data_IF_219644085542
#
_entry.id   IF_219644085542
#
_cell.length_a   1.000
_cell.length_b   1.000
_cell.length_c   1.000
_cell.angle_alpha   90.00
_cell.angle_beta   90.00
_cell.angle_gamma   90.00
#
_symmetry.space_group_name_H-M   'P 1'
#
loop_
_entity.id
_entity.type
_entity.pdbx_description
1 polymer ?
#
# COMPACT_ATOMS: atom_id res chain seq x y z
N UNK A 1 46.08 17.91 -15.08
CA UNK A 1 46.20 16.96 -16.51
C UNK A 1 45.08 16.07 -15.76
N UNK A 2 43.91 16.07 -15.98
CA UNK A 2 43.21 16.91 -16.68
C UNK A 2 43.73 16.71 -18.62
N UNK A 3 42.91 15.36 -18.90
CA UNK A 3 42.38 14.93 -20.24
C UNK A 3 41.48 13.91 -19.61
N UNK A 4 40.03 14.28 -19.70
CA UNK A 4 39.07 15.28 -21.16
C UNK A 4 38.75 14.57 -22.05
N UNK A 5 37.54 13.91 -22.18
CA UNK A 5 36.63 13.58 -23.37
C UNK A 5 37.49 13.56 -24.49
N UNK A 6 36.64 11.78 -24.92
CA UNK A 6 35.92 12.00 -26.61
C UNK A 6 34.61 10.86 -26.26
N UNK A 7 33.59 11.40 -26.66
CA UNK A 7 32.54 10.59 -27.29
C UNK A 7 31.96 10.55 -28.66
N UNK A 8 31.24 9.25 -29.03
CA UNK A 8 30.77 8.83 -30.28
C UNK A 8 29.57 8.30 -29.71
N UNK A 9 28.09 8.62 -30.09
CA UNK A 9 27.28 7.76 -30.34
C UNK A 9 27.06 7.63 -31.77
N UNK A 10 26.87 6.00 -32.47
CA UNK A 10 26.12 6.13 -33.53
C UNK A 10 24.87 5.21 -33.48
N UNK A 11 24.11 5.08 -34.24
CA UNK A 11 22.49 4.67 -34.02
C UNK A 11 22.75 3.20 -34.61
N UNK A 12 22.35 2.24 -34.60
CA UNK A 12 20.79 1.30 -34.66
C UNK A 12 21.30 0.58 -36.21
N UNK A 13 21.12 -1.03 -35.47
CA UNK A 13 20.50 -2.02 -36.78
C UNK A 13 19.96 -2.87 -36.05
N UNK A 14 18.71 -3.26 -36.58
CA UNK A 14 17.91 -4.61 -36.29
C UNK A 14 18.42 -5.69 -37.31
N UNK A 15 18.85 -6.64 -37.11
CA UNK A 15 18.59 -7.74 -38.40
C UNK A 15 16.72 -9.01 -38.12
N UNK A 16 16.67 -8.77 -39.17
CA UNK A 16 15.19 -9.49 -39.28
C UNK A 16 15.45 -11.24 -39.94
N UNK A 17 15.18 -11.83 -38.89
CA UNK A 17 15.50 -13.62 -39.50
C UNK A 17 13.91 -13.48 -40.24
N UNK A 18 13.95 -13.59 -41.75
CA UNK A 18 12.85 -14.34 -42.04
C UNK A 18 13.48 -16.05 -42.32
N UNK A 19 11.85 -16.44 -42.11
CA UNK A 19 12.74 -18.01 -42.87
C UNK A 19 12.98 -18.32 -43.77
N UNK A 20 13.24 -19.92 -44.36
CA UNK A 20 13.55 -20.28 -45.41
C UNK A 20 12.61 -22.12 -45.46
N UNK A 21 11.83 -21.60 -45.94
CA UNK A 21 10.78 -23.15 -46.49
C UNK A 21 11.14 -24.26 -47.12
N UNK A 22 11.69 -25.47 -46.93
CA UNK A 22 11.92 -26.54 -47.68
C UNK A 22 10.57 -27.73 -48.19
N UNK A 23 10.34 -27.59 -49.03
CA UNK A 23 9.33 -29.11 -49.37
C UNK A 23 9.66 -30.26 -49.13
N UNK A 24 9.23 -31.38 -48.60
CA UNK A 24 8.42 -32.31 -49.78
C UNK A 24 7.83 -32.85 -49.44
N UNK A 25 6.77 -33.76 -50.53
CA UNK A 25 5.95 -34.35 -50.81
C UNK A 25 4.91 -35.42 -50.48
N UNK A 26 3.50 -35.87 -50.82
CA UNK A 26 2.83 -36.94 -50.43
C UNK A 26 1.92 -37.20 -49.17
N UNK A 27 1.16 -37.62 -48.83
CA UNK A 27 0.43 -38.68 -49.00
C UNK A 27 -1.47 -38.21 -49.32
N UNK A 28 -1.70 -37.77 -50.61
CA UNK A 28 -3.64 -38.54 -50.86
C UNK A 28 -4.20 -38.54 -49.67
N UNK A 29 -5.55 -37.77 -50.23
CA UNK A 29 -6.90 -37.74 -49.84
C UNK A 29 -7.84 -36.99 -49.25
N UNK A 30 -9.19 -36.90 -49.51
CA UNK A 30 -10.58 -35.59 -49.40
C UNK A 30 -11.75 -36.55 -48.54
N UNK A 31 -12.25 -36.16 -47.76
CA UNK A 31 -13.69 -36.55 -47.69
C UNK A 31 -14.29 -35.19 -47.16
N UNK A 32 -15.97 -34.79 -47.16
CA UNK A 32 -17.02 -33.79 -46.63
C UNK A 32 -17.43 -34.59 -45.66
N UNK A 33 -18.05 -33.78 -44.62
CA UNK A 33 -19.21 -33.64 -43.93
C UNK A 33 -20.05 -34.86 -44.77
N UNK A 34 -21.13 -35.37 -43.54
CA UNK A 34 -22.62 -35.17 -43.30
C UNK A 34 -23.40 -35.75 -42.08
N UNK A 35 -24.46 -34.89 -41.31
CA UNK A 35 -24.97 -35.34 -40.31
C UNK A 35 -26.37 -36.25 -40.17
N UNK A 36 -26.26 -37.02 -39.13
CA UNK A 36 -27.73 -37.65 -38.97
C UNK A 36 -28.20 -38.30 -37.71
N UNK A 37 -29.30 -38.03 -37.23
CA UNK A 37 -29.86 -38.95 -35.84
C UNK A 37 -30.68 -40.14 -35.97
N UNK A 38 -30.15 -40.86 -35.22
CA UNK A 38 -32.27 -41.56 -35.19
C UNK A 38 -32.80 -41.75 -33.82
N UNK A 39 -33.71 -41.59 -33.83
CA UNK A 39 -35.19 -41.72 -33.22
C UNK A 39 -34.70 -42.93 -31.28
N UNK A 40 -35.92 -42.61 -30.49
CA UNK A 40 -36.03 -43.08 -29.38
C UNK A 40 -36.97 -44.52 -29.62
N UNK A 41 -37.03 -45.14 -28.36
CA UNK A 41 -38.42 -46.05 -28.29
C UNK A 41 -38.78 -45.83 -26.68
N UNK A 42 -39.65 -47.02 -26.03
CA UNK A 42 -40.20 -46.35 -24.90
C UNK A 42 -40.92 -47.31 -24.41
N UNK A 43 -40.82 -47.79 -23.26
CA UNK A 43 -41.94 -48.65 -21.91
C UNK A 43 -41.90 -48.05 -20.58
N UNK A 44 -42.26 -47.97 -19.28
CA UNK A 44 -43.64 -47.73 -19.46
C UNK A 44 -44.32 -48.04 -17.98
N UNK A 45 -44.76 -47.54 -17.14
CA UNK A 45 -46.06 -46.83 -17.37
C UNK A 45 -46.99 -46.39 -16.30
N UNK A 46 -47.87 -45.09 -16.00
CA UNK A 46 -48.55 -45.28 -15.21
C UNK A 46 -49.24 -43.92 -15.35
N UNK A 47 -50.60 -43.30 -14.71
CA UNK A 47 -51.47 -42.38 -15.42
C UNK A 47 -52.59 -42.57 -14.13
N UNK A 48 -52.91 -40.97 -13.86
CA UNK A 48 -54.51 -40.82 -13.25
C UNK A 48 -54.12 -38.93 -13.58
N UNK A 49 -55.25 -38.79 -13.45
CA UNK A 49 -55.72 -37.38 -13.62
C UNK A 49 -56.74 -36.55 -13.40
N UNK A 50 -56.84 -35.24 -13.62
CA UNK A 50 -58.07 -34.45 -13.06
C UNK A 50 -57.93 -33.63 -12.33
N UNK A 51 -57.51 -31.80 -11.87
CA UNK A 51 -58.84 -31.05 -12.46
C UNK A 51 -59.82 -30.81 -11.88
N UNK A 52 -60.17 -28.91 -11.66
CA UNK A 52 -59.93 -27.90 -12.25
C UNK A 52 -59.13 -27.23 -11.12
N UNK A 53 -59.71 -25.87 -10.91
CA UNK A 53 -60.35 -25.15 -11.47
C UNK A 53 -60.57 -23.55 -10.69
N UNK A 54 -61.17 -22.66 -11.46
CA UNK A 54 -60.78 -21.18 -11.41
C UNK A 54 -62.80 -20.52 -11.22
N UNK A 55 -62.35 -19.31 -10.56
CA UNK A 55 -62.66 -17.84 -11.23
C UNK A 55 -61.76 -16.78 -10.65
N UNK A 56 -61.88 -16.06 -11.54
CA UNK A 56 -62.66 -14.79 -12.16
C UNK A 56 -63.92 -14.05 -11.51
N UNK A 57 -63.97 -12.58 -11.39
CA UNK A 57 -63.16 -12.09 -12.22
C UNK A 57 -64.29 -10.46 -12.10
N UNK A 58 -63.60 -9.05 -12.37
CA UNK A 58 -63.19 -8.88 -13.76
C UNK A 58 -62.65 -7.37 -13.52
N UNK A 59 -61.60 -6.92 -14.56
CA UNK A 59 -61.69 -5.21 -14.85
C UNK A 59 -61.84 -4.02 -14.08
N UNK A 60 -61.31 -3.01 -14.20
CA UNK A 60 -61.28 -1.94 -14.99
C UNK A 60 -60.03 -1.05 -14.87
N UNK A 61 -59.68 -0.14 -16.14
CA UNK A 61 -58.12 0.17 -16.16
C UNK A 61 -58.42 1.74 -16.47
N UNK A 62 -57.71 2.36 -15.93
CA UNK A 62 -57.29 3.78 -16.74
C UNK A 62 -55.90 4.31 -16.04
N UNK A 63 -55.13 4.66 -17.08
CA UNK A 63 -53.80 5.28 -16.73
C UNK A 63 -54.03 6.81 -16.85
N UNK A 64 -53.84 7.53 -16.00
CA UNK A 64 -53.29 9.00 -15.41
C UNK A 64 -51.89 9.05 -14.80
N UNK A 65 -51.19 9.95 -15.52
CA UNK A 65 -50.12 10.71 -14.74
C UNK A 65 -50.36 12.03 -14.16
N UNK A 66 -49.83 11.83 -12.65
CA UNK A 66 -49.75 13.32 -11.65
C UNK A 66 -48.78 13.25 -11.21
N UNK A 67 -48.51 14.56 -11.25
CA UNK A 67 -46.90 14.69 -10.48
C UNK A 67 -47.07 14.55 -8.96
N UNK A 68 -46.27 13.75 -8.43
CA UNK A 68 -45.76 14.29 -6.47
C UNK A 68 -45.14 15.50 -6.52
N UNK A 69 -45.52 16.28 -6.22
CA UNK A 69 -45.33 17.88 -5.27
C UNK A 69 -45.16 17.47 -3.92
N UNK A 70 -44.58 17.87 -3.13
CA UNK A 70 -45.03 18.54 -1.84
C UNK A 70 -45.34 17.53 -1.11
N UNK A 71 -44.66 16.85 0.28
CA UNK A 71 -44.41 17.43 1.34
C UNK A 71 -43.45 16.85 2.30
N UNK A 72 -42.58 18.23 2.61
CA UNK A 72 -41.76 18.21 3.05
C UNK A 72 -41.48 19.26 3.80
N UNK A 73 -42.23 18.66 5.49
CA UNK A 73 -42.49 20.03 6.73
C UNK A 73 -42.89 19.49 7.66
N UNK A 74 -42.80 19.56 8.77
CA UNK A 74 -42.37 19.61 10.49
C UNK A 74 -41.10 18.36 10.61
N UNK A 75 -39.95 18.96 10.50
CA UNK A 75 -38.86 18.01 12.09
C UNK A 75 -38.06 18.95 12.22
N UNK A 76 -38.37 20.38 12.73
CA UNK A 76 -37.59 21.33 13.16
C UNK A 76 -38.19 22.42 14.06
N UNK A 77 -38.38 21.84 15.45
CA UNK A 77 -39.02 22.82 16.49
C UNK A 77 -38.98 22.24 17.68
N UNK A 78 -37.39 22.64 18.18
CA UNK A 78 -37.22 22.81 19.65
C UNK A 78 -35.61 23.36 19.75
N UNK A 79 -35.67 24.67 20.56
CA UNK A 79 -34.71 25.34 20.41
C UNK A 79 -34.42 26.15 21.63
N UNK A 80 -32.92 25.45 22.24
CA UNK A 80 -32.85 25.72 23.45
C UNK A 80 -31.82 27.18 23.21
N UNK A 81 -32.90 28.18 23.94
CA UNK A 81 -31.81 29.47 23.87
C UNK A 81 -31.16 29.76 25.41
N UNK A 82 -29.67 29.86 24.56
CA UNK A 82 -29.00 30.20 26.05
C UNK A 82 -28.93 31.56 25.75
N UNK A 83 -28.48 32.51 26.93
CA UNK A 83 -28.71 33.72 26.57
C UNK A 83 -26.84 34.29 26.52
N UNK A 84 -26.61 35.43 25.50
CA UNK A 84 -25.76 35.99 25.79
C UNK A 84 -25.50 37.06 27.01
N UNK A 85 -24.77 37.45 27.87
CA UNK A 85 -24.72 38.60 28.59
C UNK A 85 -22.96 39.46 28.24
N UNK A 86 -22.99 39.92 27.86
CA UNK A 86 -21.41 40.28 27.22
C UNK A 86 -21.38 42.48 28.38
N UNK A 87 -20.05 42.23 29.26
CA UNK A 87 -18.98 42.62 29.56
C UNK A 87 -18.32 42.72 30.52
N UNK A 88 -16.83 43.50 30.54
CA UNK A 88 -16.41 44.32 29.94
C UNK A 88 -14.82 43.61 29.68
N UNK A 89 -14.04 44.38 28.54
CA UNK A 89 -12.20 44.13 28.50
C UNK A 89 -12.13 44.34 29.25
N UNK A 90 -10.88 44.22 30.08
CA UNK A 90 -9.81 44.76 30.66
C UNK A 90 -8.24 43.86 30.74
N UNK A 91 -7.34 44.73 30.00
CA UNK A 91 -6.27 44.25 30.04
C UNK A 91 -5.08 44.05 31.27
N UNK A 92 -5.07 42.59 31.37
CA UNK A 92 -3.66 42.31 32.26
C UNK A 92 -2.40 41.39 32.18
N UNK A 93 -1.73 42.03 31.17
CA UNK A 93 -0.56 40.75 31.03
C UNK A 93 -0.41 40.22 32.66
N UNK A 94 -0.24 38.53 32.39
CA UNK A 94 -0.21 37.95 33.89
C UNK A 94 0.79 37.22 32.79
N UNK A 95 2.14 37.23 32.94
CA UNK A 95 2.72 35.72 32.59
C UNK A 95 2.70 34.37 33.33
N UNK A 96 2.50 33.36 33.21
CA UNK A 96 2.86 32.20 33.35
C UNK A 96 3.18 31.18 32.81
N UNK A 97 4.13 30.32 32.44
CA UNK A 97 4.05 29.24 31.88
C UNK A 97 3.51 27.92 32.53
N UNK A 98 3.56 27.19 31.56
CA UNK A 98 2.92 25.55 31.85
C UNK A 98 1.54 25.22 32.66
N UNK A 99 0.84 25.44 31.81
CA UNK A 99 -0.33 23.80 31.45
C UNK A 99 -0.69 23.61 29.88
N UNK A 100 0.27 22.45 29.65
CA UNK A 100 0.10 21.66 28.85
C UNK A 100 -1.25 20.98 28.58
N UNK A 101 -2.60 21.10 27.76
CA UNK A 101 -3.96 20.23 28.27
C UNK A 101 -3.56 19.10 27.49
N UNK A 102 -3.61 17.76 28.34
CA UNK A 102 -4.02 16.70 27.72
C UNK A 102 -5.00 16.38 26.40
N UNK A 103 -4.60 15.41 25.81
CA UNK A 103 -5.46 15.33 24.20
C UNK A 103 -6.72 16.00 23.95
N UNK A 104 -7.06 16.76 23.16
CA UNK A 104 -8.34 16.81 23.08
C UNK A 104 -9.16 16.11 21.78
N UNK A 105 -9.56 14.66 22.68
CA UNK A 105 -10.26 13.68 21.90
C UNK A 105 -12.12 14.28 21.44
N UNK A 106 -12.22 13.70 19.90
CA UNK A 106 -11.35 13.06 19.08
C UNK A 106 -10.00 13.88 18.76
N UNK A 107 -9.22 13.26 18.39
CA UNK A 107 -7.47 13.80 17.58
C UNK A 107 -8.29 15.08 16.87
N UNK A 108 -7.69 16.52 16.78
CA UNK A 108 -7.61 17.25 15.74
C UNK A 108 -7.45 16.89 13.80
N UNK A 109 -8.69 15.75 13.65
CA UNK A 109 -8.66 15.59 11.79
C UNK A 109 -7.35 16.69 11.21
N UNK A 110 -6.28 16.57 11.00
CA UNK A 110 -5.16 17.34 10.39
C UNK A 110 -5.77 17.26 8.66
N UNK A 111 -6.40 16.28 8.09
CA UNK A 111 -6.57 15.94 6.80
C UNK A 111 -7.56 17.05 5.99
N UNK A 112 -8.75 17.09 6.92
CA UNK A 112 -9.55 18.46 6.72
C UNK A 112 -9.28 20.09 7.07
N UNK A 113 -8.38 20.59 6.97
CA UNK A 113 -8.16 22.20 6.83
C UNK A 113 -9.05 23.27 6.43
N UNK A 114 -9.99 23.43 7.72
CA UNK A 114 -11.37 24.59 6.53
C UNK A 114 -11.07 25.81 5.85
N UNK A 115 -9.64 25.88 6.68
CA UNK A 115 -8.91 27.05 5.97
C UNK A 115 -8.73 27.20 4.54
N UNK A 116 -8.47 26.08 4.22
CA UNK A 116 -7.97 26.06 2.79
C UNK A 116 -9.12 26.91 1.29
N UNK A 117 -8.97 27.50 1.10
CA UNK A 117 -10.06 28.38 0.38
C UNK A 117 -10.25 28.03 -1.34
N UNK A 118 -9.59 27.25 -1.13
CA UNK A 118 -9.89 26.66 -3.08
C UNK A 118 -10.82 24.36 -1.99
N UNK A 119 -11.63 24.99 -3.09
CA UNK A 119 -12.46 23.45 -2.61
C UNK A 119 -11.89 22.47 -3.55
N UNK A 120 -10.95 22.47 -4.59
CA UNK A 120 -10.39 21.61 -5.43
C UNK A 120 -9.20 20.85 -4.40
N UNK A 121 -8.58 21.62 -4.08
CA UNK A 121 -7.53 20.93 -3.35
C UNK A 121 -8.02 20.24 -2.12
N UNK A 122 -9.08 20.87 -1.63
CA UNK A 122 -9.92 20.71 -0.54
C UNK A 122 -10.35 19.19 -0.98
N UNK A 123 -10.96 19.02 -1.65
CA UNK A 123 -11.55 17.90 -2.39
C UNK A 123 -10.49 16.88 -2.67
N UNK A 124 -9.43 17.42 -3.21
CA UNK A 124 -7.98 16.34 -3.67
C UNK A 124 -7.42 15.60 -1.94
N UNK A 125 -7.27 16.58 -1.42
CA UNK A 125 -7.03 16.05 0.28
C UNK A 125 -8.41 15.39 0.84
N UNK A 126 -9.42 15.63 0.69
CA UNK A 126 -10.19 14.73 1.27
C UNK A 126 -10.28 13.65 0.48
N UNK A 127 -10.11 13.36 -0.61
CA UNK A 127 -9.61 12.16 -1.77
C UNK A 127 -8.59 11.57 -1.02
N UNK A 128 -8.35 10.27 -1.85
CA UNK A 128 -7.52 9.33 -1.23
C UNK A 128 -5.78 9.00 -2.31
N UNK A 129 -6.47 9.59 -3.36
CA UNK A 129 -6.06 8.89 -4.87
C UNK A 129 -4.45 9.78 -5.07
N UNK A 130 -3.62 10.45 -3.96
CA UNK A 130 -2.61 11.21 -3.43
C UNK A 130 -1.57 10.28 -2.58
N UNK A 131 -2.29 9.15 -1.76
CA UNK A 131 -1.65 8.34 -0.93
C UNK A 131 -1.23 6.83 -1.58
N UNK A 132 -0.04 6.08 -1.30
CA UNK A 132 -0.30 5.07 -2.15
C UNK A 132 0.27 4.03 -1.09
N UNK A 133 0.25 2.59 -1.13
CA UNK A 133 0.20 1.60 0.26
C UNK A 133 1.31 0.70 -0.54
N UNK A 134 2.34 -0.07 0.01
CA UNK A 134 3.25 -0.76 0.16
C UNK A 134 2.71 -1.75 1.04
N UNK A 135 2.87 -3.10 0.90
CA UNK A 135 2.70 -4.17 2.10
C UNK A 135 3.67 -5.33 1.47
N UNK A 136 4.32 -5.99 2.99
CA UNK A 136 5.14 -6.93 2.80
C UNK A 136 4.18 -8.10 3.06
N UNK A 137 4.52 -9.31 2.56
CA UNK A 137 3.47 -10.34 2.41
C UNK A 137 3.49 -11.30 3.73
N UNK A 138 5.14 -11.48 3.96
CA UNK A 138 5.35 -12.23 5.26
C UNK A 138 4.54 -11.25 6.28
N UNK A 139 3.71 -12.25 7.35
CA UNK A 139 3.54 -11.39 8.67
C UNK A 139 3.07 -10.10 8.64
N UNK A 140 2.17 -9.60 7.33
CA UNK A 140 1.74 -8.33 7.38
C UNK A 140 -0.09 -8.95 6.48
N UNK A 141 0.33 -9.56 5.26
CA UNK A 141 -0.65 -9.82 4.73
C UNK A 141 -1.25 -11.52 5.26
N UNK A 142 -0.31 -12.49 5.04
CA UNK A 142 -0.40 -13.49 5.43
C UNK A 142 0.45 -13.89 7.27
N UNK A 143 -0.01 -15.15 7.45
CA UNK A 143 0.61 -15.55 8.98
C UNK A 143 2.08 -16.33 8.60
N UNK A 144 3.03 -15.65 9.10
CA UNK A 144 4.29 -16.17 9.05
C UNK A 144 4.50 -16.85 10.06
N UNK A 145 5.54 -17.68 10.05
CA UNK A 145 6.08 -18.76 10.93
C UNK A 145 7.54 -19.50 11.21
N UNK A 146 7.85 -18.42 11.98
CA UNK A 146 9.59 -18.01 11.98
C UNK A 146 10.48 -20.15 12.21
N UNK A 147 9.16 -20.73 12.92
CA UNK A 147 10.15 -22.29 12.80
C UNK A 147 9.82 -22.77 11.64
N UNK A 148 9.17 -22.54 10.85
CA UNK A 148 9.43 -22.86 9.06
C UNK A 148 10.95 -22.26 8.55
N UNK A 149 11.11 -21.13 8.69
CA UNK A 149 12.80 -20.46 8.50
C UNK A 149 13.99 -20.91 8.67
N UNK A 150 13.89 -21.17 10.44
CA UNK A 150 14.58 -22.22 11.32
C UNK A 150 14.85 -23.41 10.78
N UNK A 151 13.55 -24.08 10.34
CA UNK A 151 13.79 -25.34 9.52
C UNK A 151 14.62 -25.36 8.44
N UNK A 152 13.99 -24.65 7.66
CA UNK A 152 14.63 -24.34 5.97
C UNK A 152 16.28 -23.74 5.93
N UNK A 153 16.84 -23.18 7.26
CA UNK A 153 18.01 -22.95 7.17
C UNK A 153 19.06 -23.60 7.65
N UNK A 154 18.21 -24.58 8.65
CA UNK A 154 18.97 -25.62 9.87
C UNK A 154 19.01 -27.06 8.49
N UNK A 155 18.32 -27.36 7.51
CA UNK A 155 17.97 -28.39 6.88
C UNK A 155 18.87 -27.81 5.74
N UNK A 156 19.22 -26.82 4.71
CA UNK A 156 19.85 -26.36 3.71
C UNK A 156 21.60 -26.11 4.90
N UNK A 157 21.94 -26.14 5.58
CA UNK A 157 23.61 -26.14 6.49
C UNK A 157 23.50 -27.54 6.28
N UNK A 158 22.95 -28.47 6.67
CA UNK A 158 22.94 -29.92 7.05
C UNK A 158 23.14 -30.27 5.46
N UNK A 159 22.47 -30.24 4.19
CA UNK A 159 22.81 -30.50 2.88
C UNK A 159 24.27 -30.04 2.34
N UNK A 160 24.60 -28.73 2.51
CA UNK A 160 25.72 -28.13 2.33
C UNK A 160 27.26 -28.46 3.36
N UNK A 161 27.04 -29.08 4.32
CA UNK A 161 27.92 -29.52 5.17
C UNK A 161 28.60 -28.00 5.66
N UNK A 162 27.58 -27.04 6.02
CA UNK A 162 27.68 -26.05 6.60
C UNK A 162 27.09 -25.95 8.03
N UNK A 163 28.37 -25.11 9.02
CA UNK A 163 27.33 -24.66 10.17
C UNK A 163 25.92 -24.26 10.62
N UNK A 164 25.68 -24.86 11.14
CA UNK A 164 23.92 -24.32 11.56
C UNK A 164 23.81 -23.33 12.07
N UNK A 165 23.39 -21.99 11.58
CA UNK A 165 23.03 -20.27 12.00
C UNK A 165 22.45 -20.50 13.39
N UNK A 166 23.29 -19.66 14.59
CA UNK A 166 22.77 -19.64 15.87
C UNK A 166 21.47 -18.78 15.81
N UNK A 167 20.39 -18.75 16.46
CA UNK A 167 19.64 -18.08 17.10
C UNK A 167 19.50 -16.68 16.80
N UNK A 168 20.70 -16.11 17.43
CA UNK A 168 20.32 -14.85 17.08
C UNK A 168 21.34 -14.23 15.78
N UNK A 169 21.62 -15.16 14.43
CA UNK A 169 21.97 -15.04 13.43
C UNK A 169 21.12 -15.31 12.54
N UNK A 170 19.96 -16.17 12.76
CA UNK A 170 18.76 -15.96 11.96
C UNK A 170 17.73 -15.25 12.49
N UNK A 171 17.96 -14.39 13.22
CA UNK A 171 17.32 -12.90 13.82
C UNK A 171 17.75 -11.56 13.45
N UNK A 172 19.15 -11.89 12.80
CA UNK A 172 19.74 -11.23 11.65
C UNK A 172 19.60 -11.24 10.69
N UNK A 173 18.62 -12.27 9.71
CA UNK A 173 19.03 -12.16 8.17
C UNK A 173 17.79 -12.40 8.45
N UNK A 174 16.52 -12.19 8.98
CA UNK A 174 15.32 -12.04 8.93
C UNK A 174 14.61 -11.02 8.02
N UNK A 175 14.50 -11.73 6.93
CA UNK A 175 13.84 -10.67 5.92
C UNK A 175 14.73 -10.25 4.82
N UNK A 176 15.79 -10.22 4.98
CA UNK A 176 17.05 -9.97 4.38
C UNK A 176 16.83 -10.89 2.67
N UNK A 177 17.27 -10.99 1.91
CA UNK A 177 17.35 -11.51 0.49
C UNK A 177 18.17 -12.52 0.44
N UNK A 178 17.95 -13.71 0.35
CA UNK A 178 18.73 -14.87 0.82
C UNK A 178 20.25 -15.35 0.24
N UNK A 179 20.15 -14.60 -0.77
CA UNK A 179 21.63 -14.67 -1.20
C UNK A 179 22.55 -14.01 -0.61
N UNK A 180 22.21 -12.16 0.11
CA UNK A 180 22.40 -11.54 0.60
C UNK A 180 22.61 -11.77 2.50
N UNK A 181 21.97 -12.88 2.70
CA UNK A 181 21.95 -14.01 4.33
C UNK A 181 23.34 -14.66 4.07
N UNK A 182 23.15 -15.18 2.84
CA UNK A 182 24.46 -16.43 2.31
C UNK A 182 25.60 -15.68 2.46
N UNK A 183 25.74 -15.10 1.89
CA UNK A 183 27.00 -14.02 1.18
C UNK A 183 27.94 -13.13 2.51
N UNK A 184 27.09 -12.26 2.75
CA UNK A 184 26.58 -10.95 3.71
C UNK A 184 27.13 -11.70 5.64
N UNK A 185 26.54 -12.63 5.86
CA UNK A 185 26.11 -12.54 7.40
C UNK A 185 26.33 -14.09 7.85
N UNK A 186 26.18 -15.18 6.65
CA UNK A 186 26.36 -16.72 6.56
C UNK A 186 27.79 -17.04 6.10
N UNK A 187 28.50 -16.21 5.48
CA UNK A 187 29.88 -16.60 4.82
C UNK A 187 30.05 -18.00 4.24
N UNK A 188 28.55 -18.49 3.85
CA UNK A 188 29.10 -19.55 3.37
C UNK A 188 29.57 -20.28 2.13
N UNK A 189 29.40 -19.09 1.05
CA UNK A 189 30.03 -18.52 -0.18
C UNK A 189 30.24 -17.53 -0.73
N UNK A 190 30.77 -16.57 -1.80
CA UNK A 190 30.56 -15.76 -2.62
C UNK A 190 30.69 -15.92 -3.88
N UNK A 191 30.32 -17.14 -4.41
CA UNK A 191 30.17 -17.26 -6.15
C UNK A 191 28.65 -16.98 -6.28
N UNK A 192 28.26 -16.17 -7.50
CA UNK A 192 27.13 -16.10 -7.22
C UNK A 192 26.39 -17.02 -8.34
N UNK A 193 26.87 -17.94 -8.55
CA UNK A 193 26.51 -19.50 -9.07
C UNK A 193 25.89 -20.00 -8.03
N UNK A 194 26.48 -20.01 -6.84
CA UNK A 194 26.60 -21.36 -5.77
C UNK A 194 25.35 -20.17 -4.98
N UNK A 195 25.48 -19.01 -4.13
CA UNK A 195 24.45 -18.15 -3.86
C UNK A 195 22.91 -18.39 -4.47
N UNK A 196 22.45 -18.36 -5.90
CA UNK A 196 21.35 -18.43 -6.55
C UNK A 196 21.02 -20.23 -5.81
N UNK A 197 22.25 -21.05 -6.41
CA UNK A 197 21.51 -22.27 -6.42
C UNK A 197 21.53 -22.65 -4.86
N UNK A 198 21.48 -21.85 -3.78
CA UNK A 198 21.71 -22.16 -2.54
C UNK A 198 20.22 -21.43 -1.84
N UNK A 199 20.36 -20.51 -2.49
CA UNK A 199 18.87 -19.28 -1.94
C UNK A 199 17.84 -19.91 -2.69
N UNK A 200 17.82 -20.64 -4.07
CA UNK A 200 16.66 -21.37 -4.34
C UNK A 200 16.36 -22.72 -3.90
N UNK A 201 17.53 -23.25 -3.64
CA UNK A 201 17.07 -24.69 -2.60
C UNK A 201 16.61 -24.05 -1.12
N UNK A 202 16.90 -23.03 -0.74
CA UNK A 202 16.39 -22.99 0.84
C UNK A 202 14.86 -22.81 0.41
N UNK A 203 14.48 -21.92 -0.94
CA UNK A 203 13.02 -21.57 -1.02
C UNK A 203 12.69 -22.96 -1.49
N UNK A 204 12.67 -23.99 -2.22
CA UNK A 204 12.31 -25.32 -2.01
C UNK A 204 12.11 -26.02 -0.86
N UNK A 205 12.89 -26.01 -0.41
CA UNK A 205 12.82 -26.84 1.28
C UNK A 205 11.45 -25.92 2.08
N UNK A 206 11.84 -24.86 1.71
CA UNK A 206 10.70 -24.03 2.78
C UNK A 206 9.03 -24.13 2.47
N UNK A 207 9.24 -24.40 1.39
CA UNK A 207 7.86 -24.69 0.70
C UNK A 207 7.54 -26.10 0.46
N UNK A 208 8.33 -26.53 0.73
CA UNK A 208 8.08 -28.67 1.30
C UNK A 208 7.27 -28.45 2.46
N UNK A 209 7.84 -27.50 3.27
CA UNK A 209 7.79 -27.42 4.89
C UNK A 209 6.06 -26.66 4.85
N UNK A 210 6.38 -25.93 4.80
CA UNK A 210 4.67 -24.96 4.30
C UNK A 210 3.82 -25.79 4.14
N UNK A 211 4.35 -26.53 3.23
CA UNK A 211 2.94 -27.60 2.08
C UNK A 211 1.62 -26.72 1.20
N UNK A 212 1.91 -25.24 0.83
CA UNK A 212 0.60 -24.66 0.39
C UNK A 212 -0.30 -24.85 0.94
N UNK A 213 -0.05 -23.71 1.57
CA UNK A 213 -1.58 -23.26 2.59
C UNK A 213 -0.93 -22.25 3.27
N UNK A 214 -1.55 -21.39 2.56
CA UNK A 214 -1.70 -19.48 3.14
C UNK A 214 -2.70 -19.30 3.69
N UNK A 215 -2.75 -18.04 5.03
CA UNK A 215 -3.73 -17.92 5.24
C UNK A 215 -3.77 -15.92 5.68
N UNK A 216 -4.42 -15.61 5.62
CA UNK A 216 -4.78 -14.08 5.88
C UNK A 216 -4.25 -13.69 7.57
N UNK A 217 -3.35 -12.88 7.65
CA UNK A 217 -3.28 -12.40 8.81
C UNK A 217 -4.42 -11.75 9.49
N UNK A 218 -5.10 -11.95 10.66
CA UNK A 218 -6.29 -11.17 11.16
C UNK A 218 -6.45 -9.89 10.76
N UNK A 219 -7.68 -9.25 10.05
CA UNK A 219 -7.70 -7.93 9.64
C UNK A 219 -7.57 -7.35 8.76
N UNK A 220 -6.42 -7.95 7.89
CA UNK A 220 -5.43 -8.18 6.47
C UNK A 220 -6.16 -7.71 5.45
N UNK A 221 -7.28 -8.58 5.39
CA UNK A 221 -8.22 -8.76 4.03
C UNK A 221 -9.36 -7.55 4.35
N UNK A 222 -9.89 -7.33 5.65
CA UNK A 222 -10.64 -6.48 5.85
C UNK A 222 -9.95 -5.22 5.60
N UNK A 223 -8.56 -4.70 5.90
CA UNK A 223 -7.99 -3.76 5.83
C UNK A 223 -8.05 -3.46 4.16
N UNK A 224 -7.09 -4.48 3.39
CA UNK A 224 -7.06 -4.25 2.04
C UNK A 224 -8.43 -4.13 1.60
N UNK A 225 -9.85 -4.70 1.87
CA UNK A 225 -10.97 -4.25 1.17
C UNK A 225 -11.32 -3.34 1.06
N UNK A 226 -10.84 -2.09 2.71
CA UNK A 226 -11.27 -0.55 2.84
C UNK A 226 -10.22 0.17 1.84
N UNK A 227 -8.88 0.00 1.13
CA UNK A 227 -7.95 0.21 0.36
C UNK A 227 -8.53 0.50 -0.71
N UNK A 228 -8.76 -0.36 -1.23
CA UNK A 228 -9.43 -0.74 -2.56
C UNK A 228 -10.78 -0.37 -2.64
N UNK A 229 -11.94 -0.52 -2.11
CA UNK A 229 -12.72 0.94 -1.74
C UNK A 229 -12.51 1.98 -2.08
N UNK A 230 -11.67 3.08 -1.11
CA UNK A 230 -11.04 3.64 -1.42
C UNK A 230 -10.25 4.29 -2.56
N UNK A 231 -9.88 3.05 -3.35
CA UNK A 231 -9.24 3.00 -4.78
C UNK A 231 -7.47 3.96 -4.36
N UNK A 232 -7.00 3.64 -2.80
CA UNK A 232 -5.60 3.34 -2.62
C UNK A 232 -4.88 2.35 -3.54
N UNK A 233 -3.55 2.69 -4.45
CA UNK A 233 -2.93 1.97 -5.09
C UNK A 233 -2.01 1.24 -4.46
N UNK A 234 -2.49 0.21 -4.28
CA UNK A 234 -1.39 -0.88 -3.23
C UNK A 234 -0.28 -1.74 -4.37
N UNK A 235 0.74 -1.97 -3.95
CA UNK A 235 1.92 -2.49 -3.99
C UNK A 235 1.86 -3.66 -3.57
N UNK A 236 2.76 -4.97 -3.56
CA UNK A 236 3.22 -6.03 -2.75
C UNK A 236 4.63 -6.44 -3.01
N UNK A 237 5.77 -6.44 -1.64
CA UNK A 237 6.71 -6.83 -1.72
C UNK A 237 6.97 -8.07 -0.66
N UNK A 238 7.81 -8.86 -1.28
CA UNK A 238 8.82 -9.99 -0.41
C UNK A 238 10.24 -10.27 -1.07
N UNK A 239 11.05 -10.98 -0.44
CA UNK A 239 12.05 -11.48 -0.49
C UNK A 239 12.47 -13.03 -1.03
N UNK A 240 11.11 -13.36 -1.40
CA UNK A 240 11.12 -14.52 -1.89
C UNK A 240 11.04 -14.48 -3.67
N UNK A 241 11.58 -15.54 -4.14
CA UNK A 241 11.45 -15.62 -5.51
C UNK A 241 9.96 -15.69 -5.99
N UNK A 242 9.54 -14.89 -7.07
CA UNK A 242 8.27 -14.33 -7.46
C UNK A 242 7.92 -15.78 -7.97
N UNK A 243 8.14 -16.93 -8.61
CA UNK A 243 7.32 -17.78 -8.90
C UNK A 243 6.32 -18.75 -7.78
N UNK A 244 7.09 -18.39 -6.36
CA UNK A 244 7.11 -18.80 -5.24
C UNK A 244 5.21 -17.37 -4.67
N UNK A 245 5.93 -16.91 -4.68
CA UNK A 245 4.82 -15.19 -4.40
C UNK A 245 3.16 -14.93 -5.78
N UNK A 246 3.50 -15.15 -6.81
CA UNK A 246 2.44 -15.52 -7.63
C UNK A 246 1.49 -16.88 -7.38
N UNK A 247 2.36 -17.99 -7.32
CA UNK A 247 1.67 -19.36 -6.35
C UNK A 247 0.46 -19.01 -5.10
N UNK A 248 1.05 -17.90 -3.92
CA UNK A 248 0.93 -18.10 -2.95
C UNK A 248 -0.10 -17.06 -3.13
N UNK A 249 -0.11 -15.89 -3.86
CA UNK A 249 -1.30 -14.85 -4.46
C UNK A 249 -2.39 -15.75 -5.13
N UNK A 250 -1.95 -16.79 -6.65
CA UNK A 250 -3.67 -17.17 -7.22
C UNK A 250 -4.52 -18.03 -5.59
N UNK A 251 -3.36 -19.07 -4.75
CA UNK A 251 -4.11 -20.07 -3.44
C UNK A 251 -5.18 -18.98 -2.64
N UNK A 252 -4.39 -17.72 -2.71
CA UNK A 252 -5.41 -16.54 -1.49
C UNK A 252 -6.19 -16.47 -2.41
N UNK A 253 -6.04 -15.95 -3.35
CA UNK A 253 -7.41 -15.23 -4.84
C UNK A 253 -7.77 -13.88 -4.46
N UNK A 254 -6.59 -12.88 -4.51
CA UNK A 254 -6.40 -12.10 -4.73
C UNK A 254 -5.17 -11.24 -5.67
N UNK A 255 -4.88 -11.65 -6.54
CA UNK A 255 -3.94 -11.60 -8.32
C UNK A 255 -5.19 -10.10 -8.19
N UNK A 256 -5.86 -9.91 -8.80
CA UNK A 256 -6.57 -8.77 -8.92
C UNK A 256 -6.23 -7.40 -7.81
N UNK A 257 -5.52 -7.85 -6.73
CA UNK A 257 -5.82 -6.95 -5.49
C UNK A 257 -4.49 -5.52 -5.67
N UNK A 258 -3.54 -6.46 -6.07
CA UNK A 258 -2.03 -5.70 -5.90
C UNK A 258 -2.23 -5.06 -7.39
N UNK A 259 -2.19 -3.87 -7.57
CA UNK A 259 -1.30 -3.17 -9.26
C UNK A 259 0.27 -3.38 -9.37
N UNK A 260 1.29 -3.65 -8.90
CA UNK A 260 2.58 -3.93 -8.31
C UNK A 260 2.80 -5.48 -8.05
N UNK A 261 3.68 -5.76 -8.02
CA UNK A 261 4.42 -7.00 -7.25
C UNK A 261 5.41 -7.02 -7.62
N UNK A 262 6.62 -7.34 -6.40
CA UNK A 262 8.04 -6.79 -6.16
C UNK A 262 8.23 -8.34 -5.34
N UNK A 263 9.36 -8.79 -5.88
CA UNK A 263 10.24 -10.35 -5.69
C UNK A 263 11.24 -9.88 -5.85
N UNK A 264 12.05 -10.90 -4.94
CA UNK A 264 13.15 -11.34 -4.80
C UNK A 264 13.92 -10.71 -6.09
N UNK A 265 13.80 -11.21 -6.94
CA UNK A 265 14.21 -11.24 -8.58
C UNK A 265 14.52 -9.79 -9.33
N UNK A 266 13.66 -9.05 -8.48
CA UNK A 266 13.39 -7.47 -9.25
C UNK A 266 14.41 -6.51 -8.81
N UNK A 267 14.73 -6.82 -7.34
CA UNK A 267 16.41 -5.88 -6.58
C UNK A 267 17.35 -6.39 -6.67
N UNK A 268 18.41 -6.12 -6.91
CA UNK A 268 19.69 -6.25 -5.89
C UNK A 268 19.97 -6.54 -4.92
N UNK A 269 19.87 -5.85 -3.88
CA UNK A 269 19.59 -5.79 -2.33
C UNK A 269 18.61 -6.02 -1.78
N UNK A 270 18.24 -6.50 -0.66
CA UNK A 270 17.26 -6.65 0.02
C UNK A 270 17.18 -5.79 1.29
N UNK A 271 16.29 -6.13 2.17
CA UNK A 271 16.34 -5.39 3.41
C UNK A 271 17.46 -5.54 4.48
N UNK A 272 18.01 -4.79 4.85
CA UNK A 272 17.36 -3.13 5.53
C UNK A 272 17.37 -1.95 4.03
N UNK A 273 18.02 -2.59 2.98
CA UNK A 273 18.24 -1.98 1.58
C UNK A 273 16.97 -1.39 0.84
N UNK A 274 17.09 0.21 0.78
CA UNK A 274 15.32 0.47 0.44
C UNK A 274 14.92 0.20 -0.84
N UNK A 275 15.59 -0.45 -1.86
CA UNK A 275 15.71 -0.60 -3.44
C UNK A 275 14.02 -1.11 -3.41
N UNK A 276 13.66 -2.02 -2.65
CA UNK A 276 12.01 -2.90 -2.91
C UNK A 276 11.38 -2.39 -2.75
N UNK A 277 11.36 -0.55 -2.16
CA UNK A 277 10.28 0.22 -1.62
C UNK A 277 10.44 1.08 -2.79
N UNK A 278 11.39 1.83 -2.95
CA UNK A 278 11.92 2.67 -3.96
C UNK A 278 11.26 2.31 -5.78
N UNK A 279 11.24 0.99 -5.63
CA UNK A 279 11.25 0.76 -7.01
C UNK A 279 9.28 -0.05 -6.66
N UNK A 280 8.93 -0.46 -5.63
CA UNK A 280 7.77 -0.51 -5.54
C UNK A 280 7.16 0.72 -5.88
N UNK A 281 7.38 1.85 -5.58
CA UNK A 281 7.10 3.32 -5.45
C UNK A 281 6.88 4.00 -6.61
N UNK A 282 8.22 3.71 -7.74
CA UNK A 282 8.17 3.99 -8.96
C UNK A 282 7.38 3.15 -9.90
N UNK A 283 7.12 2.20 -9.96
CA UNK A 283 5.88 1.28 -10.26
C UNK A 283 4.59 1.89 -9.83
N UNK A 284 4.34 2.25 -8.94
CA UNK A 284 3.18 2.63 -8.72
C UNK A 284 2.56 4.35 -9.27
N UNK A 285 4.17 4.98 -9.60
CA UNK A 285 4.08 6.05 -9.70
C UNK A 285 3.93 7.16 -8.77
N UNK A 286 4.16 7.04 -7.32
CA UNK A 286 3.91 7.87 -6.26
C UNK A 286 5.94 8.53 -5.93
N UNK A 287 5.56 9.61 -5.13
CA UNK A 287 6.47 9.75 -4.53
C UNK A 287 6.50 9.58 -3.03
N UNK A 288 8.03 8.98 -2.61
CA UNK A 288 7.90 8.15 -1.90
C UNK A 288 7.53 8.63 -0.27
N UNK A 289 7.27 9.98 -0.24
CA UNK A 289 7.06 10.99 0.84
C UNK A 289 5.32 10.96 0.79
N UNK A 290 4.72 10.35 0.55
CA UNK A 290 3.45 9.99 0.21
C UNK A 290 2.48 8.52 -0.19
N UNK A 291 3.71 7.72 0.21
CA UNK A 291 3.73 6.09 0.53
C UNK A 291 3.54 5.59 1.97
N UNK A 292 2.78 4.69 2.23
CA UNK A 292 3.18 3.90 3.90
C UNK A 292 3.00 2.60 3.15
N UNK A 293 4.63 2.23 3.60
CA UNK A 293 5.08 0.31 4.12
C UNK A 293 4.41 -0.08 5.45
N UNK A 294 3.63 -1.06 5.09
CA UNK A 294 3.51 -1.76 5.84
C UNK A 294 4.45 -3.31 6.17
N UNK A 295 4.88 -3.29 7.09
CA UNK A 295 5.54 -4.31 7.33
C UNK A 295 5.69 -4.66 8.91
N UNK A 296 6.42 -5.65 9.15
CA UNK A 296 6.70 -6.38 10.15
C UNK A 296 8.04 -6.38 11.54
N UNK A 297 9.28 -5.72 11.36
CA UNK A 297 10.35 -6.13 11.33
C UNK A 297 11.20 -4.76 11.20
N UNK A 298 12.07 -4.75 11.96
CA UNK A 298 13.46 -3.64 12.42
C UNK A 298 13.62 -3.03 11.12
N UNK A 299 14.11 -4.43 10.27
CA UNK A 299 14.52 -4.23 8.98
C UNK A 299 13.72 -3.12 7.47
N UNK A 300 12.28 -3.94 8.13
CA UNK A 300 11.19 -2.85 7.11
C UNK A 300 11.49 -1.69 7.51
N UNK A 301 11.15 -1.24 8.93
CA UNK A 301 11.13 0.05 9.12
C UNK A 301 12.65 1.32 8.84
N UNK A 302 13.13 0.64 8.64
CA UNK A 302 15.15 1.00 8.31
C UNK A 302 14.70 1.57 7.21
N UNK A 303 14.71 0.11 6.09
CA UNK A 303 14.45 0.39 4.68
C UNK A 303 13.69 1.35 4.18
N UNK A 304 12.68 1.72 5.03
CA UNK A 304 11.20 2.63 4.58
C UNK A 304 11.65 3.99 5.21
N UNK A 305 12.15 4.03 6.13
CA UNK A 305 12.89 5.27 6.57
C UNK A 305 13.90 6.04 5.95
N UNK A 306 14.54 4.99 5.33
CA UNK A 306 15.64 5.65 3.93
C UNK A 306 15.12 5.84 2.83
N UNK A 307 14.09 5.17 2.48
CA UNK A 307 13.44 5.48 1.30
C UNK A 307 12.62 6.82 1.41
N UNK A 308 12.12 7.48 2.69
CA UNK A 308 11.55 8.23 3.02
C UNK A 308 10.08 8.42 3.09
N UNK A 309 9.89 6.72 3.34
CA UNK A 309 8.32 6.57 3.20
C UNK A 309 8.33 6.36 5.12
N UNK A 310 6.99 6.59 5.02
CA UNK A 310 6.26 5.91 6.52
C UNK A 310 5.76 4.96 6.68
N UNK A 311 6.38 4.23 7.62
CA UNK A 311 5.88 2.71 8.35
C UNK A 311 4.98 2.56 9.22
N UNK A 312 4.20 1.81 8.88
CA UNK A 312 3.59 1.03 9.74
C UNK A 312 3.89 -0.18 10.52
N UNK A 313 4.36 -0.46 11.34
CA UNK A 313 4.61 -1.82 11.73
C UNK A 313 3.24 -2.70 12.43
N UNK A 314 3.40 -4.08 12.27
CA UNK A 314 2.30 -4.95 12.43
C UNK A 314 3.00 -5.81 13.09
N UNK A 315 2.36 -5.68 15.08
CA UNK A 315 2.84 -6.74 15.94
C UNK A 315 2.43 -8.11 15.82
N UNK A 316 2.65 -8.80 14.79
CA UNK A 316 2.24 -9.96 14.70
C UNK A 316 3.71 -11.11 14.86
N UNK A 317 5.02 -10.40 14.84
CA UNK A 317 6.06 -11.76 15.06
C UNK A 317 6.80 -11.13 16.20
N UNK A 318 7.21 -9.52 16.22
CA UNK A 318 7.78 -8.85 17.04
C UNK A 318 6.65 -8.08 18.09
N UNK A 319 7.01 -8.20 19.60
CA UNK A 319 6.42 -7.36 20.30
C UNK A 319 6.40 -5.97 19.92
N UNK A 320 5.23 -5.14 20.13
CA UNK A 320 5.13 -3.73 19.72
C UNK A 320 6.28 -3.15 20.47
N UNK A 321 7.19 -3.45 21.20
CA UNK A 321 8.05 -2.97 21.92
C UNK A 321 9.73 -2.63 21.38
N UNK A 322 9.85 -3.85 20.83
CA UNK A 322 11.05 -4.12 19.88
C UNK A 322 10.98 -3.57 18.13
N UNK A 323 9.50 -2.57 17.91
CA UNK A 323 8.99 -2.28 16.46
C UNK A 323 8.54 -0.60 16.90
N UNK A 324 8.98 -0.11 18.09
CA UNK A 324 8.99 1.12 18.59
C UNK A 324 9.78 2.31 17.43
N UNK A 325 10.90 1.94 16.42
CA UNK A 325 10.88 2.82 15.37
C UNK A 325 10.21 3.18 14.49
N UNK A 326 8.95 2.68 14.16
CA UNK A 326 8.43 3.08 13.37
C UNK A 326 7.33 3.38 13.44
N UNK A 327 6.61 4.67 12.74
CA UNK A 327 5.73 5.87 12.58
C UNK A 327 4.51 5.73 13.51
N UNK A 328 3.95 4.36 13.16
CA UNK A 328 3.15 4.01 14.07
C UNK A 328 2.84 2.28 14.11
N UNK A 329 2.56 1.31 15.14
CA UNK A 329 2.50 0.50 15.46
C UNK A 329 1.58 -0.46 16.14
N UNK A 330 0.92 -1.30 15.37
CA UNK A 330 -0.46 -1.88 15.90
C UNK A 330 -0.57 -3.25 15.67
N UNK A 331 -1.19 -3.71 16.11
CA UNK A 331 -1.34 -5.54 16.08
C UNK A 331 -2.41 -6.12 15.06
N UNK A 332 -2.97 -5.49 14.48
CA UNK A 332 -3.70 -5.55 13.36
C UNK A 332 -3.93 -4.51 12.69
N UNK A 333 -4.44 -4.95 11.22
CA UNK A 333 -4.71 -4.35 10.02
C UNK A 333 -5.99 -3.24 9.79
N UNK A 334 -7.28 -4.29 10.47
CA UNK A 334 -8.10 -3.66 10.94
C UNK A 334 -8.17 -2.67 11.80
N UNK A 335 -7.61 -2.56 12.57
CA UNK A 335 -7.19 -1.46 13.89
C UNK A 335 -7.15 0.20 13.32
N UNK A 336 -6.27 0.06 11.70
CA UNK A 336 -6.34 1.55 11.22
C UNK A 336 -7.46 2.08 10.40
N UNK A 337 -7.78 3.05 10.48
CA UNK A 337 -8.80 3.74 9.11
C UNK A 337 -7.78 4.69 8.31
N UNK A 338 -8.43 4.81 6.97
CA UNK A 338 -7.67 5.77 6.20
C UNK A 338 -8.02 7.26 6.78
N UNK A 339 -8.26 7.81 7.79
CA UNK A 339 -8.01 8.91 8.58
C UNK A 339 -6.53 8.86 8.89
N UNK A 340 -6.40 7.82 9.71
CA UNK A 340 -4.90 7.28 10.27
C UNK A 340 -3.97 7.34 9.59
N UNK A 341 -4.11 6.63 8.07
CA UNK A 341 -2.88 7.18 7.09
C UNK A 341 -2.90 8.51 6.79
N UNK A 342 -4.39 9.11 6.52
CA UNK A 342 -3.69 10.43 6.13
C UNK A 342 -3.05 11.52 7.33
N UNK A 343 -3.29 11.02 8.39
CA UNK A 343 -2.86 11.74 9.69
C UNK A 343 -1.77 11.49 9.79
N UNK A 344 -0.95 9.94 9.67
CA UNK A 344 0.72 9.44 9.36
C UNK A 344 1.51 10.45 7.89
N UNK A 345 0.54 10.63 6.96
CA UNK A 345 1.00 10.71 5.31
C UNK A 345 0.73 12.61 5.72
N UNK A 346 0.41 13.41 5.96
CA UNK A 346 0.18 14.34 6.79
C UNK A 346 1.50 15.37 6.85
N UNK A 347 2.14 15.22 5.63
CA UNK A 347 3.43 15.79 4.95
C UNK A 347 3.08 17.70 5.78
N UNK A 348 3.66 18.40 6.12
CA UNK A 348 3.67 20.14 6.45
C UNK A 348 4.22 20.30 5.25
N UNK A 349 3.12 20.33 4.09
CA UNK A 349 3.10 21.24 3.12
C UNK A 349 3.90 22.64 2.57
N UNK A 350 5.39 22.42 3.52
CA UNK A 350 5.94 24.21 2.82
C UNK A 350 5.75 23.92 1.33
N UNK A 351 5.67 23.06 0.73
CA UNK A 351 5.30 23.46 -0.59
C UNK A 351 4.03 23.87 -0.75
N UNK A 352 3.34 23.99 -0.21
CA UNK A 352 1.93 25.32 -0.56
C UNK A 352 2.22 26.69 -0.20
N UNK A 353 3.51 27.23 -0.15
CA UNK A 353 3.84 28.74 0.02
C UNK A 353 4.50 29.12 1.62
N UNK A 354 6.25 29.34 1.76
CA UNK A 354 6.60 29.78 2.26
C UNK A 354 5.96 31.27 2.39
N UNK A 355 5.50 32.03 3.76
CA UNK A 355 5.05 32.93 3.97
C UNK A 355 6.44 33.91 3.55
N UNK A 356 6.22 34.88 2.34
CA UNK A 356 6.66 35.71 1.95
C UNK A 356 7.11 36.46 3.45
N UNK A 357 7.97 36.91 4.41
CA UNK A 357 8.59 37.65 5.44
C UNK A 357 8.10 38.58 4.93
N UNK A 358 6.71 39.34 5.58
CA UNK A 358 6.23 40.99 5.01
C UNK A 358 7.79 41.69 5.76
N UNK A 359 7.73 42.49 4.37
CA UNK A 359 9.25 43.40 4.57
C UNK A 359 8.44 44.79 5.75
N UNK A 360 8.52 44.56 6.96
CA UNK A 360 8.43 45.49 7.66
C UNK A 360 9.00 47.15 7.08
N UNK A 361 8.31 47.76 6.56
CA UNK A 361 9.01 49.27 5.81
C UNK A 361 8.99 50.20 7.55
N UNK A 362 10.37 50.05 7.38
CA UNK A 362 11.00 51.21 9.00
C UNK A 362 10.01 52.65 8.51
N UNK A 363 9.52 52.84 8.83
CA UNK A 363 9.09 54.33 8.19
C UNK A 363 10.21 55.08 9.10
N UNK A 364 11.27 56.07 8.57
CA UNK A 364 12.39 56.63 8.86
C UNK A 364 11.22 57.95 9.24
N UNK A 365 12.03 58.16 10.34
CA UNK A 365 10.72 59.21 10.92
C UNK A 365 11.45 60.82 10.72
N UNK A 366 11.16 61.58 10.01
CA UNK A 366 11.70 63.26 9.66
C UNK A 366 11.85 63.51 10.58
N UNK A 367 13.18 63.64 11.38
CA UNK A 367 13.88 65.08 12.18
C UNK A 367 14.42 66.13 11.62
N UNK A 368 12.88 66.71 11.42
CA UNK A 368 12.50 68.46 11.03
C UNK A 368 13.94 68.80 11.40
N UNK A 369 14.38 70.15 10.48
CA UNK A 369 15.14 71.20 11.06
C UNK A 369 14.39 72.14 11.90
N UNK A 370 15.21 72.38 13.13
CA UNK A 370 14.55 72.98 13.87
C UNK A 370 15.84 74.45 14.32
N UNK A 371 15.90 75.41 14.01
CA UNK A 371 16.97 76.33 14.98
C UNK A 371 17.93 76.71 15.30
N UNK A 372 19.80 76.92 15.12
CA UNK A 372 20.15 77.65 16.13
C UNK A 372 20.00 78.68 16.35
N UNK A 373 20.30 78.76 17.88
CA UNK A 373 20.41 80.11 18.83
C UNK A 373 21.40 79.86 19.52
N UNK A 374 22.83 80.49 19.33
CA UNK A 374 23.45 81.48 20.23
C UNK A 374 24.11 80.88 21.81
N UNK A 375 25.12 81.36 22.38
CA UNK A 375 26.18 81.89 23.04
C UNK A 375 26.30 81.20 24.11
N UNK A 376 27.37 81.36 25.01
CA UNK A 376 28.29 81.69 26.60
C UNK A 376 27.80 81.75 27.77
N UNK A 377 27.89 80.75 28.77
CA UNK A 377 29.48 80.99 28.84
C UNK A 377 29.91 79.40 29.57
#
# INVERSE_FOLDING_TARGET
MVESIAATSLLGHRPICGGNLTRDVSVKRKSLNTVRFPTTEFLGGGRIVVSLALPKSDKQDRFVFSSIKALAVELTREAHAYREEKLPNRDTKIDRGFDQRPDSWPPANRADKPSLRNPLLRHERMGCGWLGAIFEWEGVLIEDNPDLEKQAWLALSQEEGKPSPPAFILKRIEGMKNEQAISEVLCWSRDPAQLRRMANRKEEIYQSLQGGIYRFLSGSKEFVSVLMHYKIPMALVSTRPRKALESAIGEIGIEDTFSVIVAAEDVHRGKPDPEMFVYAAQLLNFIPERVIVFGNSNLTVEAAHEARMKCVAVASKHPVYELGAADLVVRRLDELSVVDLKNLADIEMTEFGSVEPEMELEVEKDYGSSSVDDNFW
#
